data_IF_738480111441
#
_entry.id   IF_738480111441
#
_cell.length_a   1.000
_cell.length_b   1.000
_cell.length_c   1.000
_cell.angle_alpha   90.00
_cell.angle_beta   90.00
_cell.angle_gamma   90.00
#
_symmetry.space_group_name_H-M   'P 1'
#
loop_
_entity.id
_entity.type
_entity.pdbx_description
1 polymer ?
#
# COMPACT_ATOMS: atom_id res chain seq x y z
N UNK A 1 10.73 41.06 -26.70
CA UNK A 1 9.78 39.88 -26.50
C UNK A 1 10.52 38.93 -25.58
N UNK A 2 10.42 38.90 -24.81
CA UNK A 2 11.63 37.78 -23.32
C UNK A 2 10.93 36.58 -23.37
N UNK A 3 10.92 35.56 -23.80
CA UNK A 3 10.53 34.30 -23.27
C UNK A 3 10.69 33.71 -22.53
N UNK A 4 9.05 33.78 -21.74
CA UNK A 4 8.92 33.07 -20.76
C UNK A 4 8.41 31.74 -20.11
N UNK A 5 10.02 31.26 -20.33
CA UNK A 5 10.08 29.56 -20.36
C UNK A 5 9.33 29.25 -18.98
N UNK A 6 8.08 28.41 -19.20
CA UNK A 6 7.44 27.64 -17.74
C UNK A 6 8.27 26.81 -17.09
N UNK A 7 9.51 26.81 -16.43
CA UNK A 7 10.38 26.14 -15.66
C UNK A 7 10.93 27.29 -14.50
N UNK A 8 10.24 27.88 -13.88
CA UNK A 8 10.81 28.67 -11.86
C UNK A 8 9.90 28.24 -11.28
N UNK A 9 11.18 27.40 -10.77
CA UNK A 9 10.83 26.66 -9.58
C UNK A 9 10.86 27.72 -8.29
N UNK A 10 9.06 28.28 -8.09
CA UNK A 10 8.65 29.27 -6.99
C UNK A 10 9.29 28.24 -5.84
N UNK A 11 10.05 28.35 -5.01
CA UNK A 11 10.41 27.84 -3.70
C UNK A 11 9.80 28.79 -2.64
N UNK A 12 8.02 28.76 -2.34
CA UNK A 12 7.29 28.64 -1.57
C UNK A 12 7.62 27.52 -0.27
N UNK A 13 8.08 27.70 0.67
CA UNK A 13 8.27 26.94 1.81
C UNK A 13 6.79 27.16 2.15
N UNK A 14 5.96 26.10 1.84
CA UNK A 14 4.46 25.98 2.84
C UNK A 14 4.77 25.02 3.08
N UNK A 15 4.89 25.79 4.61
CA UNK A 15 5.10 24.48 5.79
C UNK A 15 3.89 22.83 5.38
N UNK A 16 5.00 22.04 6.25
CA UNK A 16 4.41 21.01 5.60
C UNK A 16 3.20 20.57 6.66
N UNK A 17 1.58 20.85 6.11
CA UNK A 17 0.16 20.45 6.87
C UNK A 17 0.12 19.04 7.42
N UNK A 18 0.15 19.44 8.90
CA UNK A 18 -0.45 18.06 9.43
C UNK A 18 -1.63 17.86 9.22
N UNK A 19 -2.15 16.94 8.32
CA UNK A 19 -3.23 16.78 8.13
C UNK A 19 -3.62 15.26 8.76
N UNK A 20 -4.36 15.89 9.97
CA UNK A 20 -5.29 14.52 11.04
C UNK A 20 -5.89 13.60 9.75
N UNK A 21 -4.87 12.46 9.94
CA UNK A 21 -5.71 11.07 8.98
C UNK A 21 -6.90 10.84 9.26
N UNK A 22 -8.02 11.32 8.68
CA UNK A 22 -9.33 11.00 8.16
C UNK A 22 -9.32 10.18 7.27
N UNK A 23 -10.27 9.10 8.16
CA UNK A 23 -10.92 7.54 7.16
C UNK A 23 -10.93 8.54 5.95
N UNK A 24 -10.38 7.93 4.80
CA UNK A 24 -11.06 8.12 3.03
C UNK A 24 -10.25 7.28 2.64
N UNK A 25 -11.21 7.12 1.12
CA UNK A 25 -10.40 5.88 0.83
C UNK A 25 -8.71 6.43 0.26
N UNK A 26 -8.19 5.41 0.86
CA UNK A 26 -6.68 5.49 1.23
C UNK A 26 -5.81 5.02 -0.13
N UNK A 27 -6.63 4.04 -0.82
CA UNK A 27 -5.96 3.00 -1.65
C UNK A 27 -5.35 3.88 -2.88
N UNK A 28 -5.72 5.26 -2.84
CA UNK A 28 -4.89 6.39 -3.58
C UNK A 28 -3.41 6.77 -3.07
N UNK A 29 -3.64 6.80 -1.82
CA UNK A 29 -2.52 6.61 -1.26
C UNK A 29 -1.10 5.38 -1.45
N UNK A 30 -1.52 4.76 -2.22
CA UNK A 30 -0.71 3.77 -2.85
C UNK A 30 -0.30 4.13 -4.16
N UNK A 31 0.74 5.16 -3.91
CA UNK A 31 1.48 6.10 -5.55
C UNK A 31 1.93 5.36 -6.64
N UNK A 32 1.79 5.75 -7.73
CA UNK A 32 2.32 5.39 -8.92
C UNK A 32 3.58 5.34 -9.05
N UNK A 33 4.39 6.18 -8.39
CA UNK A 33 5.98 5.58 -8.04
C UNK A 33 6.42 4.30 -7.32
N UNK A 34 5.51 4.12 -6.49
CA UNK A 34 5.48 2.70 -5.69
C UNK A 34 4.57 1.56 -6.48
N UNK A 35 4.07 1.83 -6.87
CA UNK A 35 3.73 0.57 -7.92
C UNK A 35 4.56 0.32 -9.37
N UNK A 36 5.55 1.13 -9.71
CA UNK A 36 6.32 1.49 -10.44
C UNK A 36 7.68 0.71 -10.11
N UNK A 37 7.89 0.94 -8.95
CA UNK A 37 9.45 0.05 -8.10
C UNK A 37 8.67 -1.00 -7.60
N UNK A 38 7.74 -2.01 -7.58
CA UNK A 38 7.15 -2.92 -7.27
C UNK A 38 7.34 -3.75 -9.05
N UNK A 39 6.74 -3.21 -10.17
CA UNK A 39 6.81 -3.60 -11.35
C UNK A 39 8.33 -3.84 -11.79
N UNK A 40 9.44 -2.55 -11.56
CA UNK A 40 10.70 -2.58 -11.88
C UNK A 40 11.18 -3.74 -11.42
N UNK A 41 11.12 -4.08 -10.05
CA UNK A 41 11.38 -5.10 -9.29
C UNK A 41 10.95 -6.71 -9.68
N UNK A 42 9.90 -6.67 -10.58
CA UNK A 42 9.39 -7.72 -10.90
C UNK A 42 10.01 -7.50 -12.59
N UNK A 43 11.25 -6.70 -12.60
CA UNK A 43 11.32 -7.10 -14.52
C UNK A 43 10.95 -6.29 -15.13
N UNK A 44 9.51 -5.72 -14.96
CA UNK A 44 8.77 -5.04 -16.17
C UNK A 44 9.34 -3.55 -16.68
N UNK A 45 9.63 -3.96 -17.74
CA UNK A 45 10.44 -2.59 -18.54
C UNK A 45 9.37 -1.66 -19.00
N UNK A 46 8.14 -1.73 -19.46
CA UNK A 46 7.23 -0.79 -19.97
C UNK A 46 5.77 -0.95 -19.23
N UNK A 47 4.71 0.31 -18.48
CA UNK A 47 4.05 -0.20 -18.02
C UNK A 47 3.17 0.85 -18.58
N UNK A 48 1.85 0.44 -18.55
CA UNK A 48 0.71 0.74 -19.50
C UNK A 48 0.06 2.23 -17.90
N UNK A 49 -0.83 3.00 -18.35
CA UNK A 49 -1.35 4.36 -17.63
C UNK A 49 -2.43 3.09 -17.22
N UNK A 50 -2.95 2.46 -17.32
CA UNK A 50 -3.85 1.68 -16.88
C UNK A 50 -4.13 0.80 -15.78
N UNK A 51 -2.60 0.38 -15.63
CA UNK A 51 -1.95 -0.43 -14.40
C UNK A 51 -1.75 0.20 -13.16
N UNK A 52 -1.77 1.27 -13.16
CA UNK A 52 -1.97 1.85 -11.67
C UNK A 52 -3.46 1.62 -11.23
N UNK A 53 -4.30 1.83 -11.46
CA UNK A 53 -5.75 1.43 -10.75
C UNK A 53 -6.11 0.08 -10.80
N UNK A 54 -5.65 -1.01 -12.08
CA UNK A 54 -5.52 -2.75 -11.76
C UNK A 54 -4.47 -3.13 -10.43
N UNK A 55 -3.46 -2.10 -10.52
CA UNK A 55 -2.69 -2.65 -9.11
C UNK A 55 -3.26 -2.47 -7.84
N UNK A 56 -4.12 -1.26 -7.81
CA UNK A 56 -5.07 -1.15 -6.87
C UNK A 56 -6.16 -1.65 -6.41
N UNK A 57 -7.00 -2.17 -7.52
CA UNK A 57 -8.12 -3.35 -7.34
C UNK A 57 -6.54 -4.74 -6.79
N UNK A 58 -6.28 -5.04 -7.51
CA UNK A 58 -5.47 -6.26 -7.31
C UNK A 58 -5.37 -6.32 -5.90
N UNK A 59 -4.41 -5.33 -5.03
CA UNK A 59 -3.85 -5.43 -3.96
C UNK A 59 -5.03 -4.90 -2.92
N UNK A 60 -6.13 -3.89 -3.04
CA UNK A 60 -7.30 -4.37 -2.05
C UNK A 60 -7.98 -5.58 -1.80
N UNK A 61 -8.18 -6.40 -2.99
CA UNK A 61 -8.55 -7.47 -2.71
C UNK A 61 -7.71 -8.46 -1.88
N UNK A 62 -6.37 -8.53 -2.15
CA UNK A 62 -5.52 -9.15 -0.99
C UNK A 62 -5.32 -8.78 -0.03
N UNK A 63 -5.57 -7.84 0.70
CA UNK A 63 -5.57 -7.37 1.72
C UNK A 63 -6.68 -7.30 2.51
N UNK A 64 -7.81 -7.38 2.10
CA UNK A 64 -9.31 -8.05 2.38
C UNK A 64 -9.48 -8.94 3.08
N UNK A 65 -8.66 -9.99 2.02
CA UNK A 65 -8.64 -11.12 2.29
C UNK A 65 -7.79 -11.73 3.10
N UNK A 66 -6.71 -11.44 3.41
CA UNK A 66 -5.41 -11.63 4.44
C UNK A 66 -5.92 -10.72 6.02
N UNK A 67 -6.55 -9.66 5.64
CA UNK A 67 -6.89 -8.88 7.40
C UNK A 67 -8.43 -9.70 7.65
N UNK A 68 -8.94 -10.24 6.69
CA UNK A 68 -10.21 -11.20 7.13
C UNK A 68 -9.95 -11.89 8.14
N UNK A 69 -9.17 -12.89 7.50
CA UNK A 69 -8.31 -14.44 8.47
C UNK A 69 -7.76 -13.86 9.48
N UNK A 70 -6.93 -12.63 9.30
CA UNK A 70 -6.09 -12.23 10.52
C UNK A 70 -6.89 -11.62 12.16
N UNK A 71 -8.21 -11.42 11.76
CA UNK A 71 -9.16 -10.82 12.66
C UNK A 71 -9.60 -12.38 12.94
N UNK A 72 -10.38 -13.32 12.45
CA UNK A 72 -10.75 -14.34 12.44
C UNK A 72 -10.30 -14.82 14.09
N UNK A 73 -8.54 -15.11 13.37
CA UNK A 73 -7.52 -15.48 14.70
C UNK A 73 -7.59 -14.75 16.01
N UNK A 74 -7.79 -13.05 16.05
CA UNK A 74 -7.74 -12.65 17.08
C UNK A 74 -8.70 -12.59 17.31
N UNK A 75 -9.82 -12.76 16.69
CA UNK A 75 -11.38 -12.89 17.65
C UNK A 75 -11.38 -13.76 18.45
N UNK A 76 -10.96 -15.03 17.75
CA UNK A 76 -10.80 -16.53 18.07
C UNK A 76 -10.23 -16.73 19.47
N UNK A 77 -9.05 -15.80 19.63
CA UNK A 77 -8.14 -15.78 20.74
C UNK A 77 -8.79 -14.57 21.96
N UNK A 78 -9.90 -14.13 21.63
CA UNK A 78 -10.48 -13.29 22.50
C UNK A 78 -9.40 -11.86 22.76
N UNK A 79 -8.90 -12.03 21.55
CA UNK A 79 -7.88 -10.75 22.00
C UNK A 79 -8.83 -9.40 21.15
N UNK A 80 -8.08 -7.97 21.24
CA UNK A 80 -8.36 -6.76 20.54
C UNK A 80 -7.23 -6.10 19.80
N UNK A 81 -6.34 -7.30 19.36
CA UNK A 81 -4.76 -6.45 19.02
C UNK A 81 -4.82 -7.62 18.02
N UNK A 82 -4.40 -7.52 16.87
CA UNK A 82 -4.14 -7.55 15.64
C UNK A 82 -2.45 -8.20 16.16
N UNK A 83 -2.10 -9.58 16.27
CA UNK A 83 -0.49 -9.93 16.26
C UNK A 83 0.17 -10.25 14.78
N UNK A 84 1.12 -10.29 14.87
CA UNK A 84 2.11 -10.70 13.87
C UNK A 84 1.74 -11.79 13.47
N UNK A 85 1.44 -12.88 14.55
CA UNK A 85 1.35 -14.26 13.86
C UNK A 85 -0.25 -14.53 13.94
N UNK A 86 -0.92 -13.86 13.91
CA UNK A 86 -2.28 -13.47 13.26
C UNK A 86 -2.48 -13.69 12.25
N UNK A 87 -1.55 -12.95 11.16
CA UNK A 87 -1.23 -12.50 9.96
C UNK A 87 -0.17 -13.88 9.42
N UNK A 88 0.75 -13.93 10.12
CA UNK A 88 1.77 -15.16 9.71
C UNK A 88 0.78 -16.19 8.98
N UNK A 89 -0.45 -16.60 10.31
CA UNK A 89 -1.25 -17.84 10.45
C UNK A 89 -2.19 -17.40 9.15
N UNK A 90 -2.87 -16.59 8.97
CA UNK A 90 -3.68 -16.08 8.05
C UNK A 90 -3.14 -16.16 6.69
N UNK A 91 -1.76 -16.10 6.62
CA UNK A 91 -0.88 -16.01 5.09
C UNK A 91 -0.40 -17.84 4.99
N UNK A 92 -0.28 -18.72 6.01
CA UNK A 92 0.14 -19.90 5.88
C UNK A 92 -1.14 -20.62 5.42
N UNK A 93 -2.24 -20.22 5.89
CA UNK A 93 -3.71 -20.85 5.19
C UNK A 93 -4.12 -20.70 3.51
N UNK A 94 -3.57 -19.38 3.41
CA UNK A 94 -3.63 -18.72 2.34
C UNK A 94 -2.74 -19.45 1.07
N UNK A 95 -1.50 -20.53 1.41
CA UNK A 95 -0.59 -20.88 0.88
C UNK A 95 0.62 -20.19 0.78
N UNK A 96 1.06 -18.71 1.52
CA UNK A 96 1.84 -18.07 1.20
C UNK A 96 2.64 -17.56 2.77
N UNK A 97 3.34 -18.74 3.44
CA UNK A 97 3.73 -18.81 4.45
C UNK A 97 5.21 -17.55 4.10
N UNK A 98 5.19 -16.76 5.33
CA UNK A 98 6.16 -15.53 5.48
C UNK A 98 6.74 -15.96 6.70
N UNK A 99 8.60 -15.84 6.13
CA UNK A 99 9.40 -15.68 7.50
C UNK A 99 10.01 -14.53 7.93
N UNK A 100 10.05 -14.71 9.07
CA UNK A 100 10.92 -13.61 10.07
C UNK A 100 10.35 -12.76 11.28
N UNK A 101 8.85 -13.36 11.17
CA UNK A 101 8.00 -12.50 12.27
C UNK A 101 7.38 -13.72 12.92
N UNK A 102 7.90 -14.34 13.80
CA UNK A 102 7.54 -15.63 14.40
C UNK A 102 8.23 -15.20 16.18
N UNK A 103 8.04 -13.97 16.87
CA UNK A 103 9.21 -13.52 17.98
C UNK A 103 7.99 -13.25 19.33
#
# INVERSE_FOLDING_TARGET
MSGRGKGGKGLGKGGAKRHRKILRDNIQGITKPAIRRLARRGGVKRISGLIYEETRGVLKIFLENVIRDSVTYTEHAKRKTVTALDVVYALKRSGRTLYGFGA
#
